data_IF_132079326139
#
_entry.id   IF_132079326139
#
_cell.length_a   1.000
_cell.length_b   1.000
_cell.length_c   1.000
_cell.angle_alpha   90.00
_cell.angle_beta   90.00
_cell.angle_gamma   90.00
#
_symmetry.space_group_name_H-M   'P 1'
#
loop_
_entity.id
_entity.type
_entity.pdbx_description
1 polymer ?
#
# COMPACT_ATOMS: atom_id res chain seq x y z
N UNK A 1 13.57 29.05 0.60
CA UNK A 1 13.63 30.13 1.55
C UNK A 1 13.86 31.83 0.96
N UNK A 2 12.85 32.83 1.61
CA UNK A 2 13.05 34.35 1.34
C UNK A 2 13.78 35.05 2.67
N UNK A 3 14.45 35.50 2.58
CA UNK A 3 14.92 36.42 3.85
C UNK A 3 14.57 37.97 3.57
N UNK A 4 13.88 38.15 4.87
CA UNK A 4 13.73 39.55 5.18
C UNK A 4 15.25 40.53 5.23
N UNK A 5 15.50 41.83 4.69
CA UNK A 5 16.43 42.57 5.24
C UNK A 5 15.67 43.35 6.44
N UNK A 6 15.10 43.10 6.97
CA UNK A 6 14.59 43.66 8.54
C UNK A 6 15.79 43.26 9.33
N UNK A 7 15.87 44.04 10.70
CA UNK A 7 17.17 43.70 11.79
C UNK A 7 16.65 42.59 12.27
N UNK A 8 15.26 42.23 12.51
CA UNK A 8 16.21 40.25 12.74
C UNK A 8 15.33 39.59 10.88
N UNK A 9 15.98 38.87 10.57
CA UNK A 9 15.54 38.29 9.57
C UNK A 9 14.49 36.78 9.91
N UNK A 10 13.41 37.41 8.69
CA UNK A 10 12.17 36.51 8.66
C UNK A 10 12.73 35.63 7.18
N UNK A 11 12.69 34.54 7.77
CA UNK A 11 12.39 33.52 6.31
C UNK A 11 10.99 32.89 6.54
N UNK A 12 10.83 32.75 4.46
CA UNK A 12 9.57 32.49 4.44
C UNK A 12 9.42 31.52 3.34
N UNK A 13 8.88 30.43 3.30
CA UNK A 13 9.01 29.53 2.66
C UNK A 13 7.86 29.91 1.16
N UNK A 14 8.33 30.01 -0.33
CA UNK A 14 7.43 30.43 -1.12
C UNK A 14 6.32 29.53 -1.48
N UNK A 15 5.77 30.44 -1.70
CA UNK A 15 3.96 30.02 -1.97
C UNK A 15 3.51 28.29 -2.18
N UNK A 16 4.74 28.31 -3.82
CA UNK A 16 4.56 26.87 -4.66
C UNK A 16 5.23 26.06 -3.31
N UNK A 17 6.42 26.24 -2.80
CA UNK A 17 6.86 25.01 -1.79
C UNK A 17 5.91 25.13 -0.78
N UNK A 18 5.13 25.96 0.06
CA UNK A 18 4.32 25.40 1.33
C UNK A 18 3.23 24.84 0.68
N UNK A 19 2.70 25.15 -0.89
CA UNK A 19 1.75 23.82 -0.85
C UNK A 19 1.81 22.58 -1.18
N UNK A 20 3.34 22.40 -1.22
CA UNK A 20 3.50 20.76 -1.40
C UNK A 20 4.48 20.57 0.18
N UNK A 21 4.95 21.20 0.62
CA UNK A 21 6.01 20.98 1.87
C UNK A 21 5.38 21.13 3.13
N UNK A 22 4.49 21.79 3.13
CA UNK A 22 3.38 21.70 4.25
C UNK A 22 2.51 21.16 4.60
N UNK A 23 2.01 20.70 6.57
CA UNK A 23 1.32 19.75 6.26
C UNK A 23 -0.25 20.09 6.13
N UNK A 24 -0.70 21.56 5.50
CA UNK A 24 -1.56 22.29 5.06
C UNK A 24 -2.03 22.21 3.24
N UNK A 25 -0.59 22.44 3.36
CA UNK A 25 -0.74 22.56 1.46
C UNK A 25 -1.78 21.65 0.90
N UNK A 26 -2.28 22.55 -0.16
CA UNK A 26 -3.06 21.74 -1.28
C UNK A 26 -2.71 20.86 -1.73
N UNK A 27 -1.31 20.33 -2.26
CA UNK A 27 -0.62 19.40 -2.98
C UNK A 27 0.38 18.78 -2.28
N UNK A 28 -0.11 18.35 -0.15
CA UNK A 28 1.22 18.23 0.67
C UNK A 28 1.66 16.93 -0.02
N UNK A 29 2.84 16.57 -0.22
CA UNK A 29 3.80 15.27 0.24
C UNK A 29 4.84 15.55 0.98
N UNK A 30 4.29 16.33 2.04
CA UNK A 30 5.31 16.38 3.46
C UNK A 30 5.54 15.14 4.44
N UNK A 31 4.21 14.16 4.08
CA UNK A 31 4.53 12.92 4.35
C UNK A 31 5.01 12.10 3.25
N UNK A 32 5.52 12.11 2.21
CA UNK A 32 6.06 11.05 1.46
C UNK A 32 7.75 11.54 1.37
N UNK A 33 8.25 12.76 2.20
CA UNK A 33 9.56 13.36 2.16
C UNK A 33 9.98 12.65 3.13
N UNK A 34 8.91 12.99 4.52
CA UNK A 34 9.51 12.04 6.07
C UNK A 34 9.64 10.64 5.92
N UNK A 35 8.53 10.14 4.78
CA UNK A 35 8.97 8.31 4.88
C UNK A 35 10.77 8.10 3.82
N UNK A 36 10.99 8.90 2.71
CA UNK A 36 11.55 8.89 2.53
C UNK A 36 13.18 9.23 2.87
N UNK A 37 13.32 10.44 3.42
CA UNK A 37 13.84 10.48 4.93
C UNK A 37 13.80 8.96 5.70
N UNK A 38 13.35 8.57 6.09
CA UNK A 38 13.46 6.90 6.86
C UNK A 38 14.07 5.87 6.08
N UNK A 39 13.29 6.10 4.68
CA UNK A 39 14.25 4.98 3.31
C UNK A 39 15.93 5.21 3.21
N UNK A 40 16.22 6.31 3.19
CA UNK A 40 17.51 6.81 3.26
C UNK A 40 18.50 6.49 4.53
N UNK A 41 17.80 6.31 5.59
CA UNK A 41 18.72 6.05 6.82
C UNK A 41 18.95 4.03 6.59
N UNK A 42 18.07 3.63 6.08
CA UNK A 42 18.32 2.38 5.66
C UNK A 42 19.07 2.13 5.05
N UNK A 43 18.95 2.63 3.25
CA UNK A 43 19.99 2.77 2.60
C UNK A 43 21.04 3.27 2.56
N UNK A 44 21.75 3.64 3.37
CA UNK A 44 22.71 4.54 4.39
C UNK A 44 23.36 2.88 4.64
N UNK A 45 22.55 2.28 4.99
CA UNK A 45 23.02 0.81 5.60
C UNK A 45 23.65 -0.36 4.57
N UNK A 46 23.05 -0.43 3.46
CA UNK A 46 23.08 -0.95 2.63
C UNK A 46 24.34 -1.91 2.04
N UNK A 47 25.40 -1.53 1.94
CA UNK A 47 26.73 -2.46 2.04
C UNK A 47 26.66 -3.69 3.12
N UNK A 48 26.01 -2.91 4.31
CA UNK A 48 26.19 -3.85 5.85
C UNK A 48 24.81 -5.06 5.55
N UNK A 49 24.04 -4.62 5.08
CA UNK A 49 22.37 -5.19 4.61
C UNK A 49 23.49 -6.42 3.54
N UNK A 50 23.84 -6.30 2.25
CA UNK A 50 24.29 -7.07 1.63
C UNK A 50 25.30 -8.42 2.08
N UNK A 51 26.37 -7.72 3.00
CA UNK A 51 27.15 -8.72 3.56
C UNK A 51 26.63 -9.68 4.43
N UNK A 52 25.51 -9.03 5.78
CA UNK A 52 24.66 -9.85 6.37
C UNK A 52 23.69 -10.66 5.96
N UNK A 53 23.20 -10.12 5.07
CA UNK A 53 22.00 -10.83 4.19
C UNK A 53 20.34 -10.87 5.06
N UNK A 54 20.76 -9.35 6.36
CA UNK A 54 19.39 -8.84 7.01
C UNK A 54 19.31 -7.85 6.95
N UNK A 55 17.69 -7.11 6.85
CA UNK A 55 17.81 -5.71 6.63
C UNK A 55 18.53 -4.76 7.70
N UNK A 56 18.16 -3.36 7.47
CA UNK A 56 18.77 -2.28 7.58
C UNK A 56 18.27 -2.69 9.47
N UNK A 57 19.04 -1.89 10.39
CA UNK A 57 18.56 -1.97 11.60
C UNK A 57 17.18 -0.83 11.56
N UNK A 58 16.43 -0.59 11.91
CA UNK A 58 15.28 0.22 12.03
C UNK A 58 15.66 1.30 13.57
N UNK A 59 15.68 2.36 13.27
CA UNK A 59 16.19 3.45 14.03
C UNK A 59 15.03 4.66 13.73
N UNK A 60 14.30 5.08 14.73
CA UNK A 60 12.94 5.97 14.68
C UNK A 60 13.70 7.44 14.48
N UNK A 61 12.46 8.09 13.20
CA UNK A 61 13.07 9.74 13.24
C UNK A 61 13.01 10.00 14.72
N UNK A 62 13.52 11.82 14.14
CA UNK A 62 13.35 12.55 15.16
C UNK A 62 11.65 12.70 15.93
N UNK A 63 10.80 11.91 14.72
CA UNK A 63 9.54 12.52 14.95
C UNK A 63 8.93 10.74 16.27
N UNK A 64 9.75 10.17 16.71
CA UNK A 64 9.58 9.09 16.95
C UNK A 64 8.79 7.65 16.33
N UNK A 65 8.65 6.67 16.91
CA UNK A 65 8.25 5.49 16.23
C UNK A 65 6.07 5.83 15.48
N UNK A 66 5.68 6.53 16.53
CA UNK A 66 4.37 7.02 16.20
C UNK A 66 4.09 8.07 14.98
N UNK A 67 5.29 9.13 15.45
CA UNK A 67 5.45 10.01 14.18
C UNK A 67 5.95 9.33 12.81
N UNK A 68 6.47 8.24 12.37
CA UNK A 68 6.89 7.41 11.14
C UNK A 68 6.05 6.92 10.72
N UNK A 69 5.04 6.22 11.56
CA UNK A 69 4.31 5.06 11.41
C UNK A 69 2.73 6.20 10.66
N UNK A 70 2.55 7.14 11.42
CA UNK A 70 1.68 8.43 11.07
C UNK A 70 2.36 8.99 9.03
N UNK A 71 3.75 9.53 9.36
CA UNK A 71 4.62 10.01 7.96
C UNK A 71 4.26 8.50 6.76
N UNK A 72 4.41 7.40 7.12
CA UNK A 72 3.87 6.51 6.13
C UNK A 72 2.42 6.52 5.73
N UNK A 73 1.88 5.99 6.67
CA UNK A 73 0.40 6.26 6.35
C UNK A 73 0.03 7.07 4.99
N UNK A 74 0.43 8.77 5.76
CA UNK A 74 0.17 9.71 4.78
C UNK A 74 0.58 9.99 3.65
N UNK A 75 2.36 9.51 3.58
CA UNK A 75 2.97 9.07 2.48
C UNK A 75 2.59 8.29 1.24
N UNK A 76 1.93 7.04 1.83
CA UNK A 76 0.86 5.92 1.43
C UNK A 76 -0.44 6.70 0.44
N UNK A 77 -0.88 7.78 1.09
CA UNK A 77 -1.94 8.27 0.85
C UNK A 77 -1.72 9.08 -0.57
N UNK A 78 -0.70 10.18 -0.48
CA UNK A 78 -0.44 10.87 -1.03
C UNK A 78 0.01 10.68 -2.51
N UNK A 79 0.60 8.87 -2.45
CA UNK A 79 0.87 9.03 -3.66
C UNK A 79 -0.38 8.21 -4.48
N UNK A 80 -0.92 7.40 -4.05
CA UNK A 80 -2.41 6.66 -4.08
C UNK A 80 -3.18 7.38 -4.48
N UNK A 81 -3.83 8.41 -3.79
CA UNK A 81 -4.94 9.68 -3.84
C UNK A 81 -5.41 9.93 -5.30
N UNK A 82 -4.15 10.71 -5.92
CA UNK A 82 -4.12 11.05 -7.37
C UNK A 82 -4.19 9.79 -8.29
N UNK A 83 -4.22 8.53 -8.28
CA UNK A 83 -4.37 7.80 -9.21
C UNK A 83 -5.04 6.16 -8.73
N UNK A 84 -5.88 6.54 -7.72
CA UNK A 84 -7.19 5.90 -7.06
C UNK A 84 -8.11 5.44 -8.14
N UNK A 85 -8.76 6.85 -8.29
CA UNK A 85 -10.54 6.68 -9.10
C UNK A 85 -9.67 6.42 -10.37
N UNK A 86 -8.78 6.80 -11.06
CA UNK A 86 -8.61 6.28 -12.60
C UNK A 86 -8.00 4.60 -12.61
N UNK A 87 -7.67 4.28 -11.18
CA UNK A 87 -7.07 2.96 -11.48
C UNK A 87 -8.50 1.68 -11.36
N UNK A 88 -9.18 2.18 -10.54
CA UNK A 88 -10.11 1.24 -9.96
C UNK A 88 -11.12 1.54 -11.15
N UNK A 89 -11.62 2.58 -11.96
CA UNK A 89 -12.08 2.58 -12.65
C UNK A 89 -11.97 1.94 -14.36
N UNK A 90 -10.37 2.00 -14.06
CA UNK A 90 -9.66 0.97 -15.54
C UNK A 90 -10.22 -0.10 -15.60
N UNK A 91 -10.47 -0.69 -14.25
CA UNK A 91 -11.12 -2.05 -14.30
C UNK A 91 -12.54 -3.15 -14.87
N UNK A 92 -13.27 -1.61 -15.33
CA UNK A 92 -14.64 -1.67 -15.94
C UNK A 92 -15.32 -2.22 -14.49
N UNK A 93 -16.49 -2.84 -15.39
CA UNK A 93 -17.73 -2.95 -14.41
C UNK A 93 -17.11 -3.89 -13.74
N UNK A 94 -16.81 -4.20 -11.93
CA UNK A 94 -16.11 -5.10 -10.84
C UNK A 94 -17.94 -4.94 -10.28
N UNK A 95 -18.46 -6.08 -10.20
CA UNK A 95 -19.55 -6.61 -9.60
C UNK A 95 -18.86 -7.38 -8.11
N UNK A 96 -19.33 -6.31 -7.09
CA UNK A 96 -19.41 -7.20 -5.89
C UNK A 96 -20.12 -6.82 -4.84
N UNK A 97 -20.16 -6.82 -3.61
CA UNK A 97 -20.98 -6.69 -2.77
C UNK A 97 -20.34 -6.26 -1.26
N UNK A 98 -19.18 -7.37 -1.08
CA UNK A 98 -18.57 -6.73 -0.01
C UNK A 98 -16.96 -6.71 -0.75
N UNK A 99 -16.20 -5.72 -0.28
CA UNK A 99 -15.04 -5.55 -0.63
C UNK A 99 -14.35 -6.08 0.84
N UNK A 100 -13.31 -6.35 0.92
CA UNK A 100 -11.88 -6.98 2.10
C UNK A 100 -10.84 -6.30 1.54
N UNK A 101 -10.70 -5.04 1.74
CA UNK A 101 -9.08 -4.05 1.82
C UNK A 101 -8.20 -4.83 2.50
N UNK A 102 -7.23 -5.26 2.35
CA UNK A 102 -6.07 -5.53 3.65
C UNK A 102 -4.65 -4.91 3.59
N UNK A 103 -4.72 -4.00 4.69
CA UNK A 103 -3.80 -3.13 4.90
C UNK A 103 -4.49 -1.86 4.34
N UNK A 104 -5.57 -1.14 4.10
CA UNK A 104 -5.96 -0.43 3.46
C UNK A 104 -5.64 0.87 4.10
N UNK A 105 -4.87 1.00 5.23
CA UNK A 105 -4.54 1.77 5.40
C UNK A 105 -4.98 3.10 6.18
N UNK A 106 -5.05 3.95 5.22
CA UNK A 106 -6.45 5.25 5.85
C UNK A 106 -7.56 5.53 4.61
N UNK A 107 -7.63 4.28 3.77
CA UNK A 107 -8.83 3.45 3.04
C UNK A 107 -8.90 4.66 1.95
N UNK A 108 -7.78 4.77 1.09
CA UNK A 108 -7.37 5.40 -0.34
C UNK A 108 -8.07 4.67 -1.44
N UNK A 109 -7.85 3.35 -0.78
CA UNK A 109 -8.48 2.16 -2.50
C UNK A 109 -10.00 2.18 -2.07
N UNK A 110 -10.25 2.15 -0.95
CA UNK A 110 -11.84 1.54 -0.42
C UNK A 110 -12.50 2.50 -0.78
N UNK A 111 -12.41 4.01 -1.06
CA UNK A 111 -13.51 4.90 -1.25
C UNK A 111 -13.46 4.81 -2.98
N UNK A 112 -13.02 4.72 -3.80
CA UNK A 112 -13.22 4.82 -5.09
C UNK A 112 -13.95 3.17 -5.40
N UNK A 113 -14.07 2.22 -4.69
CA UNK A 113 -14.23 0.81 -5.10
C UNK A 113 -15.94 1.32 -4.70
N UNK A 114 -15.88 1.93 -3.63
CA UNK A 114 -17.34 2.29 -3.11
C UNK A 114 -18.37 3.33 -3.88
N UNK A 115 -17.85 4.16 -3.88
CA UNK A 115 -18.14 5.46 -5.12
C UNK A 115 -18.45 4.84 -6.16
N UNK A 116 -17.96 3.98 -6.65
CA UNK A 116 -18.38 3.18 -8.34
C UNK A 116 -18.91 2.34 -8.07
N UNK A 117 -19.32 1.52 -6.71
CA UNK A 117 -20.18 0.51 -6.52
C UNK A 117 -21.03 1.43 -5.26
N UNK A 118 -22.25 2.30 -5.31
CA UNK A 118 -23.09 2.63 -3.99
C UNK A 118 -23.80 1.38 -3.43
N UNK A 119 -24.22 0.18 -3.83
CA UNK A 119 -25.01 -0.76 -3.35
C UNK A 119 -23.88 -1.29 -2.22
N UNK A 120 -22.36 -1.54 -2.56
CA UNK A 120 -21.28 -2.57 -1.91
C UNK A 120 -20.86 -1.54 -0.72
N UNK A 121 -20.94 -2.78 0.21
CA UNK A 121 -19.95 -2.48 1.71
C UNK A 121 -18.82 -3.18 1.59
N UNK A 122 -17.91 -2.08 2.15
CA UNK A 122 -16.29 -2.97 3.11
C UNK A 122 -15.77 -2.99 3.99
N UNK A 123 -15.09 -4.25 3.99
CA UNK A 123 -13.97 -4.16 5.66
C UNK A 123 -12.56 -3.67 5.07
N UNK A 124 -12.06 -2.91 6.37
CA UNK A 124 -10.84 -2.24 6.03
C UNK A 124 -10.47 -3.06 7.20
N UNK A 125 -9.59 -3.86 6.98
CA UNK A 125 -8.23 -4.34 7.93
C UNK A 125 -6.56 -4.03 7.87
N UNK A 126 -6.87 -3.65 9.14
CA UNK A 126 -5.24 -3.11 9.45
C UNK A 126 -4.54 -3.11 10.54
N UNK A 127 -3.54 -2.60 11.03
CA UNK A 127 -3.18 -3.09 12.43
C UNK A 127 -3.79 -1.76 12.99
N UNK A 128 -4.32 -1.83 14.92
CA UNK A 128 -5.15 -1.04 16.09
C UNK A 128 -4.46 0.18 15.41
N UNK A 129 -2.88 0.39 15.27
CA UNK A 129 -2.68 2.42 15.58
C UNK A 129 -2.89 2.76 14.20
N UNK A 130 -3.10 1.94 13.49
CA UNK A 130 -3.77 2.30 11.89
C UNK A 130 -4.95 2.58 11.81
N UNK A 131 -5.92 2.17 12.32
CA UNK A 131 -7.34 2.02 12.21
C UNK A 131 -8.30 3.45 12.55
N UNK A 132 -7.43 4.62 13.43
CA UNK A 132 -7.70 5.97 13.62
C UNK A 132 -7.90 6.55 12.53
N UNK A 133 -7.09 6.46 11.75
CA UNK A 133 -6.96 7.16 10.58
C UNK A 133 -7.85 7.01 9.27
N UNK A 134 -8.13 5.34 8.83
CA UNK A 134 -8.96 5.13 8.37
C UNK A 134 -10.63 5.47 8.47
N UNK A 135 -10.87 5.66 10.27
CA UNK A 135 -12.13 6.26 10.68
C UNK A 135 -11.98 7.44 10.57
N UNK A 136 -11.30 8.26 10.44
CA UNK A 136 -11.48 10.04 10.17
C UNK A 136 -12.00 10.12 9.09
N UNK A 137 -11.06 9.21 7.78
CA UNK A 137 -11.32 9.46 6.38
C UNK A 137 -12.28 8.94 6.17
N UNK A 138 -12.99 7.96 6.40
CA UNK A 138 -14.31 7.40 6.04
C UNK A 138 -15.31 7.81 6.48
N UNK A 139 -15.41 9.08 7.61
CA UNK A 139 -15.82 9.69 7.83
C UNK A 139 -16.03 11.07 6.90
N UNK A 140 -14.68 11.46 6.97
CA UNK A 140 -14.81 12.85 5.77
C UNK A 140 -15.18 12.31 4.23
N UNK A 141 -15.17 11.06 3.97
CA UNK A 141 -15.62 10.57 2.45
C UNK A 141 -17.58 10.41 3.04
N UNK A 142 -18.17 10.43 4.09
CA UNK A 142 -19.73 10.33 4.08
C UNK A 142 -19.83 8.19 4.07
N UNK A 143 -18.73 7.72 4.46
CA UNK A 143 -18.73 6.15 4.12
C UNK A 143 -18.84 5.59 5.54
N UNK A 144 -19.12 5.98 6.76
CA UNK A 144 -18.89 5.54 7.88
C UNK A 144 -19.73 4.34 7.71
N UNK A 145 -20.97 4.42 7.12
CA UNK A 145 -22.54 3.77 7.18
C UNK A 145 -21.81 1.81 6.44
N UNK A 146 -21.33 2.44 5.17
CA UNK A 146 -20.84 1.12 4.32
C UNK A 146 -19.74 0.66 4.68
N UNK A 147 -18.99 1.32 5.98
CA UNK A 147 -17.17 0.46 5.98
C UNK A 147 -17.24 -0.23 7.59
N UNK A 148 -16.60 -1.08 7.35
CA UNK A 148 -16.43 -1.59 8.77
C UNK A 148 -15.13 -1.98 9.10
N UNK A 149 -14.56 -1.27 10.25
CA UNK A 149 -13.10 -0.96 10.41
C UNK A 149 -12.66 -2.06 11.55
N UNK A 150 -12.03 -3.07 10.73
CA UNK A 150 -11.10 -4.59 11.29
C UNK A 150 -9.54 -4.25 12.09
N UNK A 151 -9.90 -3.71 13.41
CA UNK A 151 -8.15 -3.65 13.75
C UNK A 151 -8.01 -5.48 13.74
N UNK A 152 -6.36 -5.01 13.51
CA UNK A 152 -5.75 -6.46 13.37
C UNK A 152 -4.83 -6.63 12.60
N UNK A 153 -3.75 -7.85 12.80
CA UNK A 153 -2.30 -8.36 11.66
C UNK A 153 -2.82 -9.22 10.46
N UNK A 154 -3.75 -8.87 10.01
CA UNK A 154 -3.74 -9.63 8.11
C UNK A 154 -2.66 -11.53 8.21
N UNK A 155 -1.34 -11.12 9.08
CA UNK A 155 -0.88 -11.93 8.83
C UNK A 155 -0.64 -12.90 9.95
N UNK A 156 -1.24 -12.67 10.92
CA UNK A 156 -1.28 -13.72 12.43
C UNK A 156 -2.88 -13.62 12.72
N UNK A 157 -3.97 -12.53 12.52
CA UNK A 157 -5.10 -12.51 12.50
C UNK A 157 -5.82 -13.63 11.81
N UNK A 158 -7.09 -14.38 11.84
CA UNK A 158 -8.09 -14.84 11.39
C UNK A 158 -8.56 -13.89 10.15
N UNK A 159 -8.90 -13.69 9.02
CA UNK A 159 -9.68 -12.61 7.85
C UNK A 159 -10.98 -12.46 8.57
N UNK A 160 -11.68 -11.08 8.27
CA UNK A 160 -13.01 -11.56 8.15
C UNK A 160 -13.54 -11.94 6.89
N UNK A 161 -14.78 -12.72 7.44
CA UNK A 161 -15.33 -13.63 6.56
C UNK A 161 -16.55 -13.03 5.27
N UNK A 162 -17.29 -13.34 4.44
CA UNK A 162 -18.36 -12.96 3.59
C UNK A 162 -17.97 -11.38 2.89
N UNK A 163 -16.64 -11.75 2.28
CA UNK A 163 -16.21 -10.37 1.02
C UNK A 163 -16.39 -11.37 -0.08
N UNK A 164 -17.02 -10.69 -1.52
CA UNK A 164 -16.75 -11.43 -2.80
C UNK A 164 -15.57 -10.56 -3.62
N UNK A 165 -14.94 -9.69 -2.55
CA UNK A 165 -13.77 -8.91 -3.39
C UNK A 165 -12.64 -8.76 -2.50
N UNK A 166 -11.59 -9.00 -3.04
CA UNK A 166 -10.29 -9.13 -2.07
C UNK A 166 -9.55 -7.75 -2.51
N UNK A 167 -8.80 -6.86 -2.07
CA UNK A 167 -7.87 -5.49 -2.40
C UNK A 167 -6.97 -5.89 -1.62
N UNK A 168 -5.85 -6.63 -2.38
CA UNK A 168 -4.57 -6.42 -1.53
C UNK A 168 -3.30 -5.55 -2.12
N UNK A 169 -3.24 -4.47 -2.01
CA UNK A 169 -2.24 -3.29 -2.75
C UNK A 169 -1.38 -2.90 -1.80
N UNK A 170 -0.01 -3.12 -2.35
CA UNK A 170 1.06 -2.72 -1.88
C UNK A 170 1.49 -3.55 -0.55
N UNK A 171 1.26 -4.78 -0.72
CA UNK A 171 1.46 -5.71 0.49
C UNK A 171 2.66 -6.70 0.27
N UNK A 172 2.18 -7.40 -1.20
CA UNK A 172 3.12 -8.80 -1.79
C UNK A 172 4.16 -8.60 -1.69
N UNK A 173 5.13 -7.64 -1.85
CA UNK A 173 6.46 -7.29 -2.06
C UNK A 173 6.76 -6.39 -0.15
N UNK A 174 6.26 -6.96 0.97
CA UNK A 174 6.96 -6.99 1.84
C UNK A 174 7.12 -8.16 2.12
N UNK A 175 6.68 -9.27 1.62
CA UNK A 175 6.65 -10.54 2.66
C UNK A 175 7.48 -11.39 1.60
N UNK A 176 7.97 -12.42 2.13
CA UNK A 176 8.60 -13.91 0.95
C UNK A 176 7.27 -14.13 0.57
N UNK A 177 7.67 -15.18 -0.70
CA UNK A 177 7.09 -15.71 -1.15
C UNK A 177 6.23 -16.93 -0.49
N UNK A 178 6.54 -17.55 0.81
CA UNK A 178 6.07 -18.29 1.14
C UNK A 178 5.04 -18.00 2.42
N UNK A 179 5.32 -16.37 2.76
CA UNK A 179 4.55 -15.40 3.97
C UNK A 179 3.13 -15.30 2.57
N UNK A 180 3.67 -14.78 1.52
CA UNK A 180 2.61 -14.23 0.48
C UNK A 180 1.38 -16.05 -0.02
N UNK A 181 2.13 -16.77 0.11
CA UNK A 181 1.62 -17.77 -0.29
C UNK A 181 0.68 -18.12 1.13
N UNK A 182 0.94 -18.32 2.41
CA UNK A 182 0.17 -18.03 3.69
C UNK A 182 -0.99 -16.52 3.62
N UNK A 183 -0.88 -15.90 3.14
CA UNK A 183 -1.72 -14.97 3.26
C UNK A 183 -2.44 -15.23 2.45
N UNK A 184 -2.28 -15.92 1.03
CA UNK A 184 -3.95 -16.00 0.05
C UNK A 184 -4.03 -17.62 0.29
N UNK A 185 -4.05 -17.70 0.87
CA UNK A 185 -4.52 -19.26 1.57
C UNK A 185 -5.66 -18.69 2.90
N UNK A 186 -5.51 -18.11 3.70
CA UNK A 186 -6.26 -17.15 4.22
C UNK A 186 -7.26 -16.33 3.57
N UNK A 187 -7.21 -15.45 2.45
CA UNK A 187 -7.68 -14.48 1.77
C UNK A 187 -9.42 -15.61 1.02
N UNK A 188 -8.12 -16.72 0.50
CA UNK A 188 -8.95 -18.06 -0.76
C UNK A 188 -10.10 -18.21 0.82
N UNK A 189 -9.07 -18.82 1.75
CA UNK A 189 -10.52 -18.92 2.83
C UNK A 189 -11.60 -18.31 2.98
N UNK A 190 -11.58 -16.80 3.10
CA UNK A 190 -12.42 -15.96 3.79
C UNK A 190 -13.27 -15.30 2.69
N UNK A 191 -12.72 -15.57 1.34
CA UNK A 191 -13.80 -15.03 0.31
C UNK A 191 -14.97 -16.29 0.55
N UNK A 192 -15.86 -15.65 -0.18
CA UNK A 192 -17.41 -15.91 -0.55
C UNK A 192 -17.13 -17.23 -1.90
N UNK A 193 -17.76 -18.53 -2.03
CA UNK A 193 -17.55 -19.16 -3.47
C UNK A 193 -17.97 -18.05 -4.23
N UNK A 194 -16.42 -18.50 -5.66
CA UNK A 194 -16.74 -17.40 -6.96
C UNK A 194 -16.32 -15.65 -6.72
N UNK A 195 -16.03 -15.38 -5.11
CA UNK A 195 -14.92 -14.33 -5.08
C UNK A 195 -13.94 -14.31 -5.91
N UNK A 196 -13.41 -12.97 -5.88
CA UNK A 196 -12.01 -12.65 -6.82
C UNK A 196 -11.08 -11.84 -5.20
N UNK A 197 -9.60 -12.17 -5.50
CA UNK A 197 -8.76 -11.48 -5.53
C UNK A 197 -8.01 -10.55 -6.16
N UNK A 198 -7.96 -9.31 -5.90
CA UNK A 198 -7.41 -8.24 -7.12
C UNK A 198 -5.98 -7.92 -6.04
N UNK A 199 -4.53 -8.38 -7.06
CA UNK A 199 -3.01 -7.58 -5.65
C UNK A 199 -2.52 -6.56 -7.05
N UNK A 200 -2.99 -5.60 -6.43
CA UNK A 200 -1.69 -4.52 -7.35
C UNK A 200 -0.18 -4.49 -6.11
N UNK A 201 -0.05 -4.55 -7.06
CA UNK A 201 1.71 -4.29 -6.66
C UNK A 201 3.09 -4.06 -8.01
N UNK A 202 4.15 -3.24 -8.26
CA UNK A 202 5.51 -3.88 -9.05
C UNK A 202 5.58 -5.06 -9.30
N UNK A 203 5.42 -5.47 -10.65
CA UNK A 203 5.96 -6.50 -11.03
C UNK A 203 6.63 -6.83 -11.78
N UNK A 204 8.12 -7.38 -11.52
CA UNK A 204 9.34 -7.34 -12.56
C UNK A 204 9.31 -8.47 -13.16
N UNK A 205 9.87 -8.36 -14.69
CA UNK A 205 9.94 -9.87 -15.57
C UNK A 205 10.59 -10.85 -14.97
N UNK A 206 11.31 -12.24 -15.95
CA UNK A 206 12.13 -12.57 -15.58
C UNK A 206 13.54 -12.35 -15.82
N UNK A 207 14.38 -11.61 -16.23
CA UNK A 207 15.66 -10.89 -16.04
C UNK A 207 15.73 -10.31 -14.41
N UNK A 208 14.51 -10.22 -13.60
CA UNK A 208 14.44 -9.07 -12.44
C UNK A 208 15.11 -7.96 -12.72
N UNK A 209 15.61 -7.44 -13.99
CA UNK A 209 16.04 -5.85 -13.97
C UNK A 209 15.12 -5.10 -14.66
N UNK A 210 13.56 -5.62 -14.98
CA UNK A 210 12.29 -4.47 -15.63
C UNK A 210 10.98 -4.70 -14.78
N UNK A 211 10.74 -3.69 -14.65
CA UNK A 211 11.00 -2.70 -14.79
C UNK A 211 12.53 -2.02 -13.75
N UNK A 212 13.22 -0.95 -14.44
CA UNK A 212 13.93 -0.17 -13.66
C UNK A 212 13.80 0.00 -11.96
N UNK A 213 12.00 0.84 -12.11
CA UNK A 213 11.76 0.73 -10.82
C UNK A 213 10.88 -0.45 -9.82
N UNK A 214 11.39 -1.41 -10.71
CA UNK A 214 10.63 -2.77 -9.94
C UNK A 214 11.81 -2.85 -9.11
N UNK A 215 13.17 -3.04 -10.24
CA UNK A 215 14.66 -3.45 -9.68
C UNK A 215 15.06 -2.64 -8.53
N UNK A 216 15.02 -1.65 -8.59
CA UNK A 216 15.32 -0.44 -7.56
C UNK A 216 14.66 -1.06 -6.24
N UNK A 217 12.89 -0.87 -6.48
CA UNK A 217 12.16 -1.45 -5.45
C UNK A 217 12.78 -2.55 -4.66
N UNK A 218 13.61 -3.78 -5.54
CA UNK A 218 13.67 -5.19 -5.01
C UNK A 218 15.02 -4.62 -4.15
N UNK A 219 16.00 -3.99 -3.93
CA UNK A 219 16.93 -3.39 -3.01
C UNK A 219 16.36 -2.62 -2.52
N UNK A 220 15.25 -1.75 -1.93
CA UNK A 220 14.66 -0.95 -0.86
C UNK A 220 14.22 -1.91 0.10
N UNK A 221 13.20 -3.09 -0.83
CA UNK A 221 12.81 -4.37 -0.20
C UNK A 221 13.86 -4.68 0.70
N UNK A 222 14.85 -5.28 -0.03
CA UNK A 222 16.15 -6.21 1.00
C UNK A 222 16.83 -5.46 1.85
N UNK A 223 16.63 -3.80 1.76
CA UNK A 223 17.13 -2.74 2.67
C UNK A 223 16.07 -2.76 4.18
N UNK A 224 14.86 -3.58 3.83
CA UNK A 224 14.23 -2.38 4.63
C UNK A 224 13.05 -3.71 5.17
N UNK A 225 13.00 -4.81 4.76
CA UNK A 225 12.00 -6.27 5.02
C UNK A 225 13.13 -7.15 5.46
N UNK A 226 12.89 -8.56 6.32
CA UNK A 226 12.86 -9.57 6.13
C UNK A 226 13.38 -10.02 4.87
N UNK A 227 12.52 -10.19 4.19
CA UNK A 227 12.03 -11.33 3.31
C UNK A 227 11.44 -10.87 2.01
N UNK A 228 10.99 -9.60 1.97
CA UNK A 228 10.18 -9.00 0.67
C UNK A 228 11.87 -8.81 -0.12
N UNK A 229 10.76 -8.56 -1.63
CA UNK A 229 11.28 -8.50 -3.04
C UNK A 229 9.92 -7.91 -3.67
N UNK A 230 10.53 -7.51 -5.20
CA UNK A 230 9.51 -7.83 -6.02
C UNK A 230 9.52 -9.30 -6.95
N UNK A 231 7.99 -9.23 -7.42
CA UNK A 231 7.72 -11.05 -8.10
C UNK A 231 7.33 -10.64 -9.16
N UNK A 232 7.49 -12.11 -9.99
CA UNK A 232 7.42 -11.66 -11.57
C UNK A 232 5.68 -12.37 -11.37
N UNK A 233 5.30 -11.95 -12.44
CA UNK A 233 3.84 -12.37 -12.88
C UNK A 233 3.48 -13.72 -12.59
N UNK A 234 4.37 -14.64 -12.64
CA UNK A 234 4.72 -16.25 -13.64
C UNK A 234 4.67 -16.30 -12.01
N UNK A 235 5.32 -16.42 -10.80
CA UNK A 235 5.77 -16.54 -9.25
C UNK A 235 4.69 -16.46 -8.78
N UNK A 236 3.55 -15.20 -8.99
CA UNK A 236 2.36 -14.78 -8.25
C UNK A 236 1.20 -15.44 -8.79
N UNK A 237 1.13 -16.16 -9.89
CA UNK A 237 0.27 -16.85 -10.21
C UNK A 237 -0.05 -18.39 -9.99
N UNK A 238 1.41 -18.69 -9.51
CA UNK A 238 2.23 -19.71 -8.94
C UNK A 238 1.68 -20.28 -7.72
N UNK A 239 1.90 -19.36 -7.32
CA UNK A 239 1.53 -18.96 -5.17
C UNK A 239 0.29 -19.02 -5.38
N UNK A 240 -0.61 -17.82 -6.41
CA UNK A 240 -2.08 -18.38 -6.03
C UNK A 240 -2.75 -19.47 -6.05
N UNK A 241 -2.14 -20.01 -7.78
CA UNK A 241 -2.53 -21.08 -8.10
C UNK A 241 -2.28 -22.32 -6.47
N UNK A 242 -1.25 -22.15 -6.08
CA UNK A 242 -1.05 -23.68 -4.95
C UNK A 242 -2.19 -23.35 -3.61
N UNK A 243 -2.54 -22.39 -3.77
CA UNK A 243 -3.89 -22.49 -2.80
C UNK A 243 -5.17 -22.33 -3.07
N UNK A 244 -5.36 -22.62 -4.12
CA UNK A 244 -6.90 -22.83 -4.76
C UNK A 244 -7.10 -21.66 -5.63
N UNK A 245 -6.53 -20.75 -5.88
CA UNK A 245 -6.91 -19.82 -6.45
C UNK A 245 -7.16 -20.22 -8.04
N UNK A 246 -8.06 -19.86 -9.17
CA UNK A 246 -7.96 -19.97 -10.45
C UNK A 246 -7.58 -18.96 -11.66
N UNK A 247 -7.94 -18.92 -12.82
CA UNK A 247 -8.15 -17.73 -13.31
C UNK A 247 -7.14 -16.71 -13.35
N UNK A 248 -6.30 -17.20 -12.70
CA UNK A 248 -5.23 -15.94 -12.44
C UNK A 248 -4.61 -15.43 -13.86
N UNK A 249 -4.75 -13.80 -13.94
CA UNK A 249 -4.55 -12.81 -15.06
C UNK A 249 -4.62 -11.46 -14.50
N UNK A 250 -3.21 -10.81 -15.42
CA UNK A 250 -2.94 -9.46 -15.26
C UNK A 250 -4.14 -8.89 -15.82
N UNK A 251 -4.75 -8.21 -15.13
CA UNK A 251 -5.78 -6.57 -15.35
C UNK A 251 -5.06 -5.83 -15.57
N UNK A 252 -3.44 -5.16 -15.31
CA UNK A 252 -3.20 -4.17 -16.05
C UNK A 252 -1.74 -4.34 -15.91
N UNK A 253 -0.76 -4.09 -16.64
CA UNK A 253 0.84 -4.33 -16.60
C UNK A 253 1.10 -3.00 -16.47
N UNK A 254 1.34 -1.77 -15.88
CA UNK A 254 2.63 -1.14 -15.32
C UNK A 254 3.54 -1.28 -15.31
N UNK A 255 4.70 0.22 -15.10
CA UNK A 255 5.97 -0.09 -14.91
C UNK A 255 6.30 0.78 -13.04
N UNK A 256 5.35 0.61 -12.43
CA UNK A 256 5.64 1.19 -11.09
C UNK A 256 4.44 0.38 -9.99
N UNK A 257 4.12 0.69 -9.27
CA UNK A 257 3.37 0.29 -8.01
C UNK A 257 1.82 0.44 -9.00
N UNK A 258 1.94 -0.03 -10.21
CA UNK A 258 0.09 -0.04 -10.74
C UNK A 258 -0.49 -1.16 -11.54
N UNK A 259 0.64 -2.06 -11.52
CA UNK A 259 0.42 -3.37 -12.03
C UNK A 259 -0.58 -4.26 -11.02
N UNK A 260 -1.94 -4.93 -11.78
CA UNK A 260 -2.86 -5.70 -10.88
C UNK A 260 -3.11 -6.96 -11.97
N UNK A 261 -2.75 -8.12 -10.92
CA UNK A 261 -3.26 -9.33 -11.19
C UNK A 261 -4.63 -9.64 -10.30
N UNK A 262 -5.60 -9.97 -11.22
CA UNK A 262 -6.75 -10.80 -10.62
C UNK A 262 -6.84 -12.35 -10.29
N UNK A 263 -7.38 -12.82 -9.50
CA UNK A 263 -7.57 -14.79 -9.30
C UNK A 263 -8.85 -14.63 -9.03
N UNK A 264 -9.71 -15.83 -9.15
CA UNK A 264 -10.75 -16.44 -8.70
C UNK A 264 -10.67 -17.17 -7.77
N UNK A 265 -11.73 -17.50 -6.59
CA UNK A 265 -12.15 -18.15 -5.58
C UNK A 265 -12.79 -19.78 -6.68
#
# INVERSE_FOLDING_TARGET
LTKSTDTEPVYRVPKAVAEVLTADGAQSMLGMVRHLGNCQRAWGQLASVVLRGKPAACRPSVLGTDGDLASFIQAMHEVSDPVATPLVASFGKLTFTHLLDLGGASGTWTIPFLQLNPDACATIMDQPDVIPMAKRRMRQAGLTRRVRLFPGDFMKNALPKGADLAWVSAIVHQNSREQNRRLFAKVFTALEPGGQILIRDVFVDASRTRPASGALFAVNMLANTPGGGTFTFGEMRDDLTSVGFSKVKALRRGQAMDSVICASK
#
